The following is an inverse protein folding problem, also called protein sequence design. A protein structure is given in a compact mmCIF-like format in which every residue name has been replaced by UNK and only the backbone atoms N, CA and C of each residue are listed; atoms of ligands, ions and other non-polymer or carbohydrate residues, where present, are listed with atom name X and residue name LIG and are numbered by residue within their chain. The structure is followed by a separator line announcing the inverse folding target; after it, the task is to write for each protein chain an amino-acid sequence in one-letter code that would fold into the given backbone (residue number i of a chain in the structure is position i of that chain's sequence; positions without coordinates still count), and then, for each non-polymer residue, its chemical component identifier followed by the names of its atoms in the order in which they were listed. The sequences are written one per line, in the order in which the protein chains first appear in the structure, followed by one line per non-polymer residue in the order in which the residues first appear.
data_IF_265806507277
#
_entry.id   IF_265806507277
#
_cell.length_a   1.000
_cell.length_b   1.000
_cell.length_c   1.000
_cell.angle_alpha   90.00
_cell.angle_beta   90.00
_cell.angle_gamma   90.00
#
_symmetry.space_group_name_H-M   'P 1'
#
loop_
_entity.id
_entity.type
_entity.pdbx_description
1 polymer ?
#
# COMPACT_ATOMS: atom_id res chain seq x y z
N UNK A 1 -12.73 29.88 -29.17
CA UNK A 1 -12.73 31.07 -27.78
C UNK A 1 -11.54 30.08 -26.87
N UNK A 2 -11.79 29.00 -26.41
CA UNK A 2 -10.52 28.68 -25.66
C UNK A 2 -9.35 28.31 -26.06
N UNK A 3 -9.27 27.97 -27.06
CA UNK A 3 -8.03 27.55 -27.68
C UNK A 3 -7.42 28.62 -28.38
N UNK A 4 -8.25 29.96 -28.98
CA UNK A 4 -7.53 31.06 -29.32
C UNK A 4 -7.07 32.34 -27.75
N UNK A 5 -7.22 31.71 -26.97
CA UNK A 5 -6.91 32.48 -25.70
C UNK A 5 -5.85 31.81 -25.44
N UNK A 6 -5.76 30.73 -25.16
CA UNK A 6 -4.38 29.75 -24.58
C UNK A 6 -3.50 30.50 -25.81
N UNK A 7 -3.62 30.40 -27.06
CA UNK A 7 -3.09 30.56 -28.33
C UNK A 7 -1.76 32.00 -27.84
N UNK A 8 -2.93 32.90 -27.88
CA UNK A 8 -2.80 34.43 -27.76
C UNK A 8 -1.78 34.58 -26.14
N UNK A 9 -2.34 33.71 -25.22
CA UNK A 9 -1.64 33.93 -23.78
C UNK A 9 -0.07 32.69 -24.01
N UNK A 10 0.21 31.95 -24.65
CA UNK A 10 1.35 31.02 -25.00
C UNK A 10 2.27 32.25 -25.83
N UNK A 11 2.17 32.74 -26.81
CA UNK A 11 2.62 34.02 -27.38
C UNK A 11 3.01 34.80 -26.59
N UNK A 12 2.42 35.15 -25.50
CA UNK A 12 3.13 36.33 -24.24
C UNK A 12 4.46 35.56 -23.42
N UNK A 13 4.13 34.22 -23.75
CA UNK A 13 5.76 33.42 -22.81
C UNK A 13 6.68 33.43 -23.77
N UNK A 14 6.55 33.65 -24.98
CA UNK A 14 7.66 33.46 -26.25
C UNK A 14 8.58 34.58 -26.33
N UNK A 15 8.16 35.73 -25.29
CA UNK A 15 8.81 36.61 -25.41
C UNK A 15 8.87 37.53 -23.84
N UNK A 16 9.84 37.06 -23.45
CA UNK A 16 10.44 37.63 -21.90
C UNK A 16 10.26 39.62 -21.56
N UNK A 17 10.38 40.02 -22.88
CA UNK A 17 9.65 41.55 -22.71
C UNK A 17 8.50 42.09 -22.70
N UNK A 18 7.65 41.56 -22.63
CA UNK A 18 6.21 41.70 -22.06
C UNK A 18 5.66 42.45 -21.13
N UNK A 19 4.83 43.31 -20.89
CA UNK A 19 5.02 44.07 -19.82
C UNK A 19 3.35 42.86 -19.12
N UNK A 20 4.01 43.20 -17.41
CA UNK A 20 3.54 41.62 -16.52
C UNK A 20 1.83 41.86 -16.43
N UNK A 21 1.42 43.16 -16.64
CA UNK A 21 0.02 43.57 -16.18
C UNK A 21 -0.69 43.26 -17.61
N UNK A 22 -0.40 43.26 -18.83
CA UNK A 22 -0.77 42.44 -19.72
C UNK A 22 -0.81 40.83 -20.04
N UNK A 23 0.32 40.82 -19.46
CA UNK A 23 0.58 38.82 -19.39
C UNK A 23 -0.77 38.47 -18.70
N UNK A 24 -0.77 39.56 -17.24
CA UNK A 24 -1.85 38.96 -16.13
C UNK A 24 -3.71 38.61 -16.74
N UNK A 25 -3.76 40.45 -17.27
CA UNK A 25 -5.13 40.63 -17.97
C UNK A 25 -5.57 39.17 -18.80
N UNK A 26 -4.40 39.20 -19.99
CA UNK A 26 -4.15 37.78 -20.72
C UNK A 26 -4.97 36.65 -19.70
N UNK A 27 -3.77 36.36 -19.10
CA UNK A 27 -4.24 35.31 -18.53
C UNK A 27 -5.54 34.58 -17.79
N UNK A 28 -6.08 35.80 -16.76
CA UNK A 28 -7.46 35.99 -16.07
C UNK A 28 -8.16 35.46 -16.78
N UNK A 29 -8.01 35.91 -18.43
CA UNK A 29 -9.47 36.29 -19.38
C UNK A 29 -8.91 34.92 -20.07
N UNK A 30 -7.92 33.89 -19.90
CA UNK A 30 -8.41 32.71 -20.39
C UNK A 30 -8.92 31.57 -19.28
N UNK A 31 -8.33 31.64 -17.91
CA UNK A 31 -8.66 31.45 -16.76
C UNK A 31 -10.53 31.51 -16.35
N UNK A 32 -11.17 32.62 -16.64
CA UNK A 32 -12.27 32.90 -17.05
C UNK A 32 -13.52 32.13 -17.72
N UNK A 33 -12.61 31.91 -18.69
CA UNK A 33 -13.32 30.92 -19.98
C UNK A 33 -13.93 29.47 -19.17
N UNK A 34 -12.77 29.04 -18.08
CA UNK A 34 -13.09 27.82 -17.42
C UNK A 34 -14.01 27.93 -16.07
N UNK A 35 -14.18 28.99 -15.68
CA UNK A 35 -15.44 29.34 -14.61
C UNK A 35 -16.84 29.16 -15.33
N UNK A 36 -16.92 28.64 -16.23
CA UNK A 36 -18.20 28.46 -17.01
C UNK A 36 -18.53 26.57 -16.86
N UNK A 37 -17.02 26.33 -16.45
CA UNK A 37 -17.43 25.02 -16.22
C UNK A 37 -17.70 24.47 -14.39
N UNK A 38 -17.43 25.75 -14.10
CA UNK A 38 -17.45 25.77 -12.51
C UNK A 38 -18.85 26.30 -11.92
N UNK A 39 -19.55 27.48 -12.94
CA UNK A 39 -20.71 28.31 -12.02
C UNK A 39 -21.73 27.59 -13.16
N UNK A 40 -22.86 27.34 -12.12
CA UNK A 40 -24.34 27.14 -13.31
C UNK A 40 -24.57 28.36 -13.26
N UNK A 41 -25.22 28.69 -14.48
CA UNK A 41 -25.26 29.80 -15.72
C UNK A 41 -26.86 30.32 -15.62
N UNK A 42 -27.55 29.60 -15.08
CA UNK A 42 -29.04 29.47 -14.62
C UNK A 42 -29.52 29.75 -13.03
N UNK A 43 -30.13 30.47 -12.59
CA UNK A 43 -30.10 31.17 -11.59
C UNK A 43 -31.55 30.98 -11.01
N UNK A 44 -32.15 30.84 -12.12
CA UNK A 44 -34.19 31.09 -12.06
C UNK A 44 -34.77 29.88 -12.52
N UNK A 45 -34.30 28.36 -12.36
CA UNK A 45 -35.01 27.70 -12.65
C UNK A 45 -35.27 26.51 -10.96
N UNK A 46 -35.89 27.45 -10.04
CA UNK A 46 -35.69 26.21 -9.00
C UNK A 46 -37.47 26.59 -8.91
N UNK A 47 -38.30 26.26 -9.55
CA UNK A 47 -39.77 25.79 -9.15
C UNK A 47 -39.56 25.14 -7.87
N UNK A 48 -40.28 25.77 -6.52
CA UNK A 48 -40.17 24.78 -4.96
C UNK A 48 -40.28 23.55 -5.03
N UNK A 49 -39.47 22.48 -4.94
CA UNK A 49 -39.59 21.29 -4.78
C UNK A 49 -38.88 20.23 -5.34
N UNK A 50 -37.93 20.74 -6.43
CA UNK A 50 -36.82 19.71 -6.42
C UNK A 50 -35.69 19.42 -5.95
N UNK A 51 -35.09 18.06 -6.16
CA UNK A 51 -33.70 17.53 -5.78
C UNK A 51 -32.76 18.39 -5.59
N UNK A 52 -31.93 18.91 -4.37
CA UNK A 52 -30.69 19.46 -4.64
C UNK A 52 -29.84 19.18 -5.17
N UNK A 53 -29.74 17.87 -5.78
CA UNK A 53 -28.78 17.41 -7.32
C UNK A 53 -28.83 17.61 -8.31
N UNK A 54 -30.37 17.87 -8.46
CA UNK A 54 -30.83 18.09 -9.72
C UNK A 54 -30.55 19.08 -10.62
N UNK A 55 -29.70 20.09 -10.75
CA UNK A 55 -28.86 21.29 -10.94
C UNK A 55 -27.70 21.06 -11.60
N UNK A 56 -26.86 20.33 -10.41
CA UNK A 56 -25.81 20.48 -10.78
C UNK A 56 -24.99 19.61 -12.03
N UNK A 57 -24.11 20.59 -12.33
CA UNK A 57 -23.51 20.47 -14.14
C UNK A 57 -22.48 19.19 -13.91
N UNK A 58 -22.82 18.20 -14.58
CA UNK A 58 -22.13 16.80 -14.76
C UNK A 58 -20.67 17.10 -15.37
N UNK A 59 -20.36 18.51 -15.02
CA UNK A 59 -18.65 18.95 -15.24
C UNK A 59 -18.22 19.45 -13.98
N UNK A 60 -19.46 19.58 -13.24
CA UNK A 60 -18.99 20.22 -11.90
C UNK A 60 -18.16 19.27 -10.93
N UNK A 61 -18.10 17.93 -10.53
CA UNK A 61 -17.32 17.56 -10.04
C UNK A 61 -15.66 17.98 -10.28
N UNK A 62 -15.04 19.06 -10.01
CA UNK A 62 -13.84 19.09 -9.90
C UNK A 62 -13.06 18.05 -8.90
N UNK A 63 -12.04 17.44 -9.65
CA UNK A 63 -10.97 16.54 -9.22
C UNK A 63 -9.95 17.55 -9.34
N UNK A 64 -9.68 17.68 -7.96
CA UNK A 64 -8.41 18.65 -7.36
C UNK A 64 -7.20 17.96 -7.47
N UNK A 65 -6.37 17.73 -8.42
CA UNK A 65 -5.58 16.47 -8.26
C UNK A 65 -4.47 17.70 -7.96
N UNK A 66 -3.77 17.08 -6.04
CA UNK A 66 -2.92 17.94 -5.80
C UNK A 66 -1.74 17.07 -6.82
N UNK A 67 -1.14 17.61 -7.59
CA UNK A 67 0.45 16.82 -7.31
C UNK A 67 0.85 16.29 -5.57
N UNK A 68 1.05 14.82 -6.31
CA UNK A 68 0.81 14.45 -4.96
C UNK A 68 1.48 14.62 -4.35
N UNK A 69 1.47 14.85 -2.69
CA UNK A 69 2.08 15.47 -1.91
C UNK A 69 3.46 15.13 -1.51
N UNK A 70 4.33 15.77 -2.08
CA UNK A 70 5.65 16.03 -2.00
C UNK A 70 6.12 16.31 0.03
N UNK A 71 6.14 14.68 0.23
CA UNK A 71 6.02 13.73 1.70
C UNK A 71 7.55 14.08 1.51
N UNK A 72 8.04 14.59 1.22
CA UNK A 72 9.95 14.37 1.29
C UNK A 72 10.32 14.88 2.76
N UNK A 73 9.72 15.95 3.56
CA UNK A 73 10.16 16.11 4.57
C UNK A 73 9.78 15.02 5.36
N UNK A 74 8.70 14.17 5.59
CA UNK A 74 8.17 12.85 6.07
C UNK A 74 8.88 11.52 5.64
N UNK A 75 9.27 11.88 4.27
CA UNK A 75 9.98 10.62 3.56
C UNK A 75 11.07 10.01 4.13
N UNK A 76 12.08 11.31 4.18
CA UNK A 76 13.48 11.42 4.95
C UNK A 76 13.53 10.94 6.45
N UNK A 77 12.86 11.25 7.09
CA UNK A 77 12.55 10.45 8.78
C UNK A 77 12.20 9.21 8.76
N UNK A 78 11.11 8.72 7.29
CA UNK A 78 10.52 7.60 7.44
C UNK A 78 11.63 6.37 6.66
N UNK A 79 12.61 7.08 6.35
CA UNK A 79 13.58 6.03 5.71
C UNK A 79 14.73 5.99 6.34
N UNK A 80 15.09 6.87 7.25
CA UNK A 80 16.09 7.05 8.52
C UNK A 80 15.65 6.30 9.54
N UNK A 81 14.15 5.49 9.82
CA UNK A 81 13.87 5.17 10.75
C UNK A 81 13.67 3.75 10.19
N UNK A 82 13.45 3.53 8.93
CA UNK A 82 13.69 2.11 8.09
C UNK A 82 14.84 2.03 7.88
N UNK A 83 16.10 2.44 7.85
CA UNK A 83 17.69 2.28 8.12
C UNK A 83 17.80 1.63 9.53
N UNK A 84 17.55 1.99 10.33
CA UNK A 84 17.46 1.72 11.62
C UNK A 84 17.07 0.70 12.20
N UNK A 85 15.34 0.35 11.83
CA UNK A 85 15.01 -0.86 11.53
C UNK A 85 15.48 -1.77 11.58
N UNK A 86 16.19 -1.57 9.98
CA UNK A 86 16.51 -2.75 9.51
C UNK A 86 17.80 -3.31 10.04
N UNK A 87 18.84 -2.43 10.75
CA UNK A 87 19.97 -2.87 11.67
C UNK A 87 19.33 -3.87 12.65
N UNK A 88 18.00 -3.67 13.29
CA UNK A 88 17.81 -4.51 14.56
C UNK A 88 17.16 -5.68 13.46
N UNK A 89 16.76 -5.84 12.48
CA UNK A 89 16.59 -6.91 11.77
C UNK A 89 17.59 -7.44 11.80
N UNK A 90 18.60 -6.86 11.30
CA UNK A 90 20.33 -7.82 11.07
C UNK A 90 20.63 -8.49 12.06
N UNK A 91 20.36 -7.76 13.41
CA UNK A 91 20.66 -8.44 14.58
C UNK A 91 19.82 -9.80 15.07
N UNK A 92 18.20 -9.44 14.70
CA UNK A 92 17.83 -10.67 14.81
C UNK A 92 18.07 -11.57 13.91
N UNK A 93 18.34 -11.25 12.66
CA UNK A 93 18.60 -12.01 11.70
C UNK A 93 20.01 -13.09 11.98
N UNK A 94 21.02 -12.87 12.58
CA UNK A 94 22.71 -13.33 13.22
C UNK A 94 21.93 -14.40 14.19
N UNK A 95 21.16 -13.99 15.25
CA UNK A 95 20.95 -14.33 16.08
C UNK A 95 19.85 -16.11 15.64
N UNK A 96 19.12 -15.34 14.45
CA UNK A 96 17.86 -16.97 14.11
C UNK A 96 19.08 -17.91 13.20
N UNK A 97 19.71 -17.29 11.93
CA UNK A 97 20.95 -18.08 12.18
C UNK A 97 21.83 -19.18 12.78
N UNK A 98 21.66 -18.91 13.87
CA UNK A 98 22.35 -19.87 15.02
C UNK A 98 21.67 -20.26 16.00
N UNK A 99 20.29 -20.10 16.14
CA UNK A 99 19.18 -20.52 16.86
C UNK A 99 18.56 -22.09 16.68
N UNK A 100 18.69 -23.20 17.51
CA UNK A 100 17.66 -24.36 17.33
C UNK A 100 16.80 -24.29 17.65
N UNK A 101 16.25 -25.17 16.55
CA UNK A 101 14.85 -25.27 16.32
C UNK A 101 14.86 -25.70 15.20
N UNK A 102 13.49 -26.60 15.23
CA UNK A 102 12.95 -27.13 14.71
C UNK A 102 12.87 -27.14 12.62
N UNK A 103 13.19 -27.22 11.79
CA UNK A 103 13.36 -26.73 10.45
C UNK A 103 14.97 -26.62 10.21
N UNK A 104 15.31 -26.14 8.83
CA UNK A 104 16.59 -26.19 8.03
C UNK A 104 17.12 -24.89 8.98
N UNK A 105 18.30 -24.73 9.07
CA UNK A 105 18.73 -23.56 9.50
C UNK A 105 18.87 -22.76 8.18
N UNK A 106 18.81 -21.53 8.42
CA UNK A 106 18.74 -20.37 7.20
C UNK A 106 19.93 -19.43 7.44
N UNK A 107 20.17 -18.47 6.64
CA UNK A 107 21.14 -17.61 6.97
C UNK A 107 20.12 -16.04 5.84
N UNK A 108 19.34 -15.57 7.05
CA UNK A 108 18.89 -14.81 5.87
C UNK A 108 19.44 -13.49 5.85
N UNK A 109 20.58 -13.09 5.99
CA UNK A 109 21.21 -12.05 5.61
C UNK A 109 21.64 -12.77 4.36
N UNK A 110 22.06 -13.65 3.80
CA UNK A 110 22.65 -14.46 2.70
C UNK A 110 21.25 -13.72 1.24
N UNK A 111 20.37 -13.83 1.89
CA UNK A 111 19.41 -14.08 0.67
C UNK A 111 19.19 -12.54 0.07
N UNK A 112 18.56 -12.79 -1.65
CA UNK A 112 18.46 -11.30 -2.07
C UNK A 112 16.75 -10.20 -1.35
N UNK A 113 16.42 -10.71 -0.92
CA UNK A 113 15.24 -9.80 -0.22
C UNK A 113 15.52 -8.99 0.99
N UNK A 114 16.83 -9.37 1.70
CA UNK A 114 17.42 -9.17 2.87
C UNK A 114 18.36 -7.98 2.52
N UNK A 115 18.95 -7.99 1.23
CA UNK A 115 20.02 -7.07 0.89
C UNK A 115 19.78 -5.80 0.52
N UNK A 116 18.35 -6.29 -0.53
CA UNK A 116 17.89 -5.31 -1.24
C UNK A 116 17.15 -4.12 -1.05
N UNK A 117 17.18 -4.61 0.43
CA UNK A 117 16.18 -3.25 1.28
C UNK A 117 17.09 -2.36 1.51
N UNK A 118 18.08 -2.50 1.82
CA UNK A 118 18.67 -1.41 2.76
C UNK A 118 19.48 -0.45 1.86
N UNK A 119 20.02 -0.84 0.32
CA UNK A 119 20.17 0.02 -0.80
C UNK A 119 18.95 1.05 -1.40
N UNK A 120 17.89 0.13 -1.14
CA UNK A 120 16.04 1.08 -1.82
C UNK A 120 16.10 1.90 -0.85
N UNK A 121 16.12 1.81 0.32
CA UNK A 121 15.67 2.69 1.84
C UNK A 121 16.98 3.81 1.85
N UNK A 122 18.28 3.82 1.28
CA UNK A 122 19.46 4.80 0.81
C UNK A 122 18.99 5.80 0.22
N UNK A 123 18.54 5.20 -1.47
CA UNK A 123 18.25 5.70 -2.41
C UNK A 123 17.45 6.38 -2.53
N UNK A 124 16.03 6.01 -1.50
CA UNK A 124 15.04 6.93 -1.29
C UNK A 124 15.93 8.36 -0.23
N UNK A 125 16.25 7.59 0.96
CA UNK A 125 16.66 8.63 1.62
C UNK A 125 17.65 9.76 0.76
N UNK A 126 18.29 9.84 0.39
CA UNK A 126 19.08 10.20 -0.51
C UNK A 126 18.61 11.53 -1.54
N UNK A 127 17.60 10.90 -2.16
CA UNK A 127 16.77 11.14 -3.24
C UNK A 127 15.62 12.31 -2.42
N UNK A 128 15.20 11.59 -1.32
CA UNK A 128 14.19 12.93 -0.19
C UNK A 128 15.04 14.30 0.29
N UNK A 129 16.55 14.12 1.04
CA UNK A 129 17.68 14.96 1.25
C UNK A 129 17.52 16.00 -0.05
N UNK A 130 18.23 15.41 -1.05
CA UNK A 130 18.75 16.08 -2.24
C UNK A 130 17.26 16.94 -2.48
N UNK A 131 16.17 16.67 -3.19
CA UNK A 131 15.12 17.17 -3.18
C UNK A 131 14.23 18.54 -2.61
N UNK A 132 14.88 18.10 -1.19
CA UNK A 132 13.99 18.80 -0.10
C UNK A 132 15.40 19.91 0.04
N UNK A 133 16.84 19.72 -0.24
CA UNK A 133 17.23 20.42 -0.21
C UNK A 133 18.01 21.33 -1.62
N UNK A 134 17.28 21.09 -2.51
CA UNK A 134 17.26 21.93 -3.99
C UNK A 134 15.93 22.16 -4.05
N UNK A 135 15.05 21.85 -3.94
CA UNK A 135 13.74 22.44 -4.05
C UNK A 135 13.04 23.15 -3.16
N UNK A 136 12.35 21.95 -2.34
CA UNK A 136 11.26 22.46 -1.07
C UNK A 136 11.44 22.88 -0.21
N UNK A 137 12.71 22.80 0.40
CA UNK A 137 13.30 23.47 2.17
C UNK A 137 12.16 23.19 2.74
N UNK A 138 11.87 22.21 3.09
CA UNK A 138 10.60 21.88 3.92
C UNK A 138 11.12 21.56 5.06
N UNK A 139 10.37 21.79 6.50
CA UNK A 139 10.92 21.36 7.83
C UNK A 139 10.88 19.48 7.75
N UNK A 140 12.06 18.83 8.27
CA UNK A 140 12.02 17.43 8.19
C UNK A 140 11.55 17.13 9.73
N UNK A 141 10.47 16.38 9.69
CA UNK A 141 9.97 16.22 11.21
C UNK A 141 10.86 15.31 11.97
N UNK A 142 11.09 15.28 13.21
CA UNK A 142 11.72 14.56 14.37
C UNK A 142 11.24 12.96 14.34
N UNK A 143 9.66 13.42 14.59
CA UNK A 143 9.30 12.12 14.24
C UNK A 143 8.86 11.31 13.34
N UNK A 144 8.65 9.86 13.34
CA UNK A 144 8.37 9.19 12.08
C UNK A 144 7.01 9.26 12.03
N UNK A 145 6.18 9.28 10.90
CA UNK A 145 5.02 9.69 10.90
C UNK A 145 4.31 8.07 11.10
N UNK A 146 3.02 8.04 11.81
CA UNK A 146 2.54 6.57 12.11
C UNK A 146 1.89 5.73 10.63
N UNK A 147 2.59 4.66 10.88
CA UNK A 147 1.84 3.44 9.45
C UNK A 147 0.47 3.42 10.03
N UNK A 148 -0.20 3.56 8.67
CA UNK A 148 -2.02 3.26 8.91
C UNK A 148 -2.00 1.70 8.77
N UNK A 149 -3.18 1.32 9.81
CA UNK A 149 -3.04 0.16 10.00
C UNK A 149 -3.94 -0.94 8.89
N UNK A 150 -4.57 -0.31 8.36
CA UNK A 150 -6.19 -1.11 7.68
C UNK A 150 -5.72 -1.00 6.36
N UNK A 151 -5.10 -1.92 5.50
CA UNK A 151 -5.09 -1.79 4.27
C UNK A 151 -6.44 -1.76 3.20
N UNK A 152 -6.78 -1.05 2.51
CA UNK A 152 -7.66 -1.46 1.44
C UNK A 152 -7.66 -2.17 1.05
N UNK A 153 -6.95 -3.15 0.33
CA UNK A 153 -6.84 -4.25 -0.43
C UNK A 153 -5.76 -5.28 -0.07
N UNK A 154 -5.59 -6.62 -0.74
CA UNK A 154 -4.58 -7.25 -0.15
C UNK A 154 -4.11 -7.96 0.83
N UNK A 155 -5.23 -8.00 2.01
CA UNK A 155 -5.10 -9.09 3.09
C UNK A 155 -5.40 -10.36 2.76
N UNK A 156 -4.41 -11.12 3.27
CA UNK A 156 -4.85 -12.48 3.27
C UNK A 156 -5.70 -13.18 3.99
N UNK A 157 -6.94 -13.71 3.66
CA UNK A 157 -7.59 -14.27 4.59
C UNK A 157 -7.44 -15.78 4.29
N UNK A 158 -7.89 -16.44 5.54
CA UNK A 158 -7.95 -17.66 5.36
C UNK A 158 -9.03 -18.31 4.90
N UNK A 159 -8.28 -19.50 3.73
CA UNK A 159 -9.74 -19.88 2.59
C UNK A 159 -10.25 -21.43 3.35
N UNK A 160 -11.58 -21.65 3.47
CA UNK A 160 -11.89 -22.42 4.09
C UNK A 160 -11.28 -23.85 3.34
N UNK A 161 -10.68 -24.42 4.43
CA UNK A 161 -10.63 -25.84 3.61
C UNK A 161 -11.55 -27.05 3.79
N UNK A 162 -12.48 -27.89 2.84
CA UNK A 162 -13.19 -28.53 3.32
C UNK A 162 -12.79 -30.13 2.88
N UNK A 163 -13.35 -30.51 3.67
CA UNK A 163 -12.76 -32.71 3.49
C UNK A 163 -13.43 -32.62 2.60
N UNK A 164 -13.32 -33.60 1.26
CA UNK A 164 -13.82 -34.32 0.43
C UNK A 164 -14.67 -35.09 0.98
N UNK A 165 -15.72 -35.34 0.61
CA UNK A 165 -16.62 -36.42 0.67
C UNK A 165 -16.17 -37.97 0.89
N UNK A 166 -16.62 -38.57 1.92
CA UNK A 166 -16.18 -39.98 1.89
C UNK A 166 -16.67 -40.93 0.71
N UNK A 167 -15.33 -41.15 0.36
CA UNK A 167 -15.15 -42.11 -0.68
C UNK A 167 -16.54 -43.75 -0.78
N UNK A 168 -17.07 -43.76 -2.18
CA UNK A 168 -18.28 -44.50 -2.23
C UNK A 168 -18.11 -45.85 -1.70
N UNK A 169 -16.96 -46.01 -1.85
CA UNK A 169 -16.55 -47.75 -1.43
C UNK A 169 -17.11 -48.19 0.12
N UNK A 170 -16.69 -46.86 0.97
CA UNK A 170 -17.21 -47.07 2.47
C UNK A 170 -18.59 -46.86 2.59
N UNK A 171 -19.33 -48.46 2.33
CA UNK A 171 -20.52 -49.04 2.69
C UNK A 171 -20.93 -49.48 4.21
N UNK A 172 -21.64 -49.41 4.59
CA UNK A 172 -22.00 -50.24 6.26
C UNK A 172 -21.44 -51.75 6.14
N UNK A 173 -21.72 -52.46 5.22
CA UNK A 173 -20.92 -54.04 4.89
C UNK A 173 -19.75 -53.66 4.97
N UNK A 174 -19.13 -52.63 4.29
CA UNK A 174 -17.28 -52.89 4.36
C UNK A 174 -17.71 -52.32 5.73
N UNK A 175 -18.01 -51.79 6.20
CA UNK A 175 -17.91 -51.10 7.39
C UNK A 175 -17.50 -52.52 8.83
N UNK A 176 -18.40 -53.25 8.53
CA UNK A 176 -19.34 -54.27 9.10
C UNK A 176 -17.98 -55.21 8.97
N UNK A 177 -17.31 -55.36 7.90
CA UNK A 177 -16.66 -56.57 7.44
C UNK A 177 -14.87 -56.67 8.24
N UNK A 178 -14.78 -55.23 9.12
CA UNK A 178 -13.47 -54.95 10.20
C UNK A 178 -13.82 -55.45 11.32
N UNK A 179 -13.16 -56.87 11.46
CA UNK A 179 -13.52 -57.52 12.72
C UNK A 179 -12.30 -56.93 13.95
N UNK A 180 -12.81 -56.11 14.47
CA UNK A 180 -11.50 -55.25 15.45
C UNK A 180 -11.18 -56.45 16.32
N UNK A 181 -12.15 -57.67 16.62
CA UNK A 181 -11.58 -58.51 17.48
C UNK A 181 -10.46 -59.21 16.90
N UNK A 182 -10.00 -59.50 16.23
CA UNK A 182 -8.73 -59.65 15.41
C UNK A 182 -8.03 -59.28 15.52
N UNK A 183 -7.53 -57.59 15.61
CA UNK A 183 -6.61 -56.50 15.53
C UNK A 183 -5.88 -57.01 17.05
N UNK A 184 -4.78 -57.84 17.36
CA UNK A 184 -4.12 -57.82 18.09
C UNK A 184 -2.81 -56.40 18.29
N UNK A 185 -3.37 -55.43 18.88
CA UNK A 185 -2.48 -54.36 18.63
C UNK A 185 -0.96 -54.71 18.91
N UNK A 186 -0.04 -54.08 17.77
CA UNK A 186 1.40 -54.31 18.12
C UNK A 186 2.22 -54.47 19.31
N UNK A 187 3.01 -55.24 19.82
CA UNK A 187 3.54 -54.81 21.08
C UNK A 187 4.40 -53.14 20.96
N UNK A 188 3.82 -51.86 21.28
CA UNK A 188 4.51 -50.90 21.38
C UNK A 188 5.50 -50.88 22.30
N UNK A 189 5.53 -51.45 23.66
CA UNK A 189 6.51 -50.98 24.25
C UNK A 189 8.11 -50.67 24.10
N UNK A 190 8.00 -51.95 22.79
CA UNK A 190 9.96 -51.46 22.23
C UNK A 190 9.56 -50.71 20.78
N UNK A 191 8.75 -49.34 21.08
CA UNK A 191 8.59 -48.02 20.26
C UNK A 191 9.75 -47.52 21.00
N UNK A 192 10.67 -47.16 20.56
CA UNK A 192 12.20 -45.90 20.53
C UNK A 192 10.77 -44.75 21.17
N UNK A 193 11.27 -44.48 22.24
CA UNK A 193 10.83 -43.14 22.41
C UNK A 193 11.32 -42.07 22.13
N UNK A 194 10.66 -40.84 21.16
CA UNK A 194 11.42 -39.71 21.00
C UNK A 194 12.05 -39.54 22.34
N UNK A 195 13.18 -38.76 22.05
CA UNK A 195 14.38 -37.44 23.33
C UNK A 195 13.09 -36.67 23.86
N UNK A 196 12.46 -36.09 22.84
CA UNK A 196 11.31 -34.83 23.29
C UNK A 196 10.38 -34.59 23.39
N UNK A 197 9.48 -34.82 24.71
CA UNK A 197 8.30 -34.83 24.88
C UNK A 197 7.63 -33.24 23.79
N UNK A 198 7.01 -33.44 23.21
CA UNK A 198 6.29 -32.74 22.50
C UNK A 198 5.26 -31.88 22.84
N UNK A 199 4.93 -30.70 23.30
CA UNK A 199 3.81 -29.89 23.92
C UNK A 199 2.49 -30.57 23.05
N UNK A 200 1.21 -30.53 23.83
CA UNK A 200 0.27 -30.51 22.80
C UNK A 200 -0.19 -29.38 22.40
N UNK A 201 -0.35 -28.76 21.26
CA UNK A 201 -0.65 -27.37 19.95
C UNK A 201 -2.39 -27.29 20.73
N UNK A 202 -2.69 -26.86 21.43
CA UNK A 202 -4.17 -26.16 21.70
C UNK A 202 -4.62 -25.29 21.08
N UNK A 203 -5.26 -25.51 19.67
CA UNK A 203 -5.81 -24.38 19.22
C UNK A 203 -7.08 -23.60 19.26
#
# INVERSE_FOLDING_TARGET
ELRLRREKLLDHFKNAGNDLSEVDKDFNDYLRLFAGFLVQIDKNATAAGDDPTKGISKLAPVQRYQWGHSMLGTLATACKEGVAEYEIACDFATKYSTAPGPGTRIKPLEHLFFRNVKPLLIRHLEKAQRENGFIYHQPVPDECPQLDSDPNYGVAKAEPFLYPAPADCWTPAVYASFDIGKATMPDFSKIKKGKSDLKPIYT
#
